data_IF_206771042860
#
_entry.id   IF_206771042860
#
_cell.length_a   1.000
_cell.length_b   1.000
_cell.length_c   1.000
_cell.angle_alpha   90.00
_cell.angle_beta   90.00
_cell.angle_gamma   90.00
#
_symmetry.space_group_name_H-M   'P 1'
#
loop_
_entity.id
_entity.type
_entity.pdbx_description
1 polymer ?
#
# COMPACT_ATOMS: atom_id res chain seq x y z
N UNK A 1 10.68 15.28 -9.30
CA UNK A 1 10.91 15.26 -10.43
C UNK A 1 9.73 14.15 -11.30
N UNK A 2 10.49 13.10 -10.91
CA UNK A 2 9.27 11.79 -10.83
C UNK A 2 7.75 11.80 -10.90
N UNK A 3 7.55 12.49 -9.98
CA UNK A 3 5.79 12.28 -9.97
C UNK A 3 4.77 13.09 -10.97
N UNK A 4 5.75 14.33 -11.18
CA UNK A 4 4.92 15.43 -12.48
C UNK A 4 4.98 14.16 -13.85
N UNK A 5 6.05 13.57 -13.65
CA UNK A 5 5.54 12.63 -14.94
C UNK A 5 5.05 11.14 -15.30
N UNK A 6 4.60 11.19 -13.83
CA UNK A 6 3.97 9.96 -13.60
C UNK A 6 2.56 10.89 -13.72
N UNK A 7 2.21 11.65 -13.10
CA UNK A 7 0.55 12.05 -13.41
C UNK A 7 0.74 12.40 -14.85
N UNK A 8 1.49 12.92 -15.39
CA UNK A 8 1.05 13.12 -16.96
C UNK A 8 0.71 11.58 -17.67
N UNK A 9 1.40 10.16 -17.31
CA UNK A 9 0.84 9.21 -17.32
C UNK A 9 -0.18 8.30 -16.98
N UNK A 10 -1.03 9.09 -15.74
CA UNK A 10 -1.94 8.81 -15.38
C UNK A 10 -1.28 7.25 -14.30
N UNK A 11 -0.06 7.15 -14.21
CA UNK A 11 0.44 6.46 -13.18
C UNK A 11 0.09 7.05 -11.96
N UNK A 12 -0.66 5.63 -10.92
CA UNK A 12 -1.49 6.19 -9.44
C UNK A 12 -2.53 7.22 -8.90
N UNK A 13 -3.23 7.12 -10.70
CA UNK A 13 -4.85 7.37 -11.11
C UNK A 13 -5.62 5.95 -10.08
N UNK A 14 -6.40 6.01 -9.37
CA UNK A 14 -7.26 5.12 -9.00
C UNK A 14 -7.84 4.62 -10.23
N UNK A 15 -8.40 3.53 -10.16
CA UNK A 15 -8.91 2.81 -11.94
C UNK A 15 -10.68 2.96 -11.54
N UNK A 16 -11.35 3.81 -12.57
CA UNK A 16 -12.35 4.45 -12.88
C UNK A 16 -13.79 3.49 -11.59
N UNK A 17 -13.97 2.21 -11.85
CA UNK A 17 -14.77 1.28 -11.10
C UNK A 17 -14.24 1.47 -9.55
N UNK A 18 -13.00 1.38 -9.47
CA UNK A 18 -12.83 1.79 -7.80
C UNK A 18 -12.93 2.74 -7.32
N UNK A 19 -12.96 4.38 -7.74
CA UNK A 19 -13.35 5.51 -7.52
C UNK A 19 -14.94 5.23 -7.25
N UNK A 20 -15.51 5.06 -8.00
CA UNK A 20 -16.86 4.45 -8.08
C UNK A 20 -17.33 4.28 -6.67
N UNK A 21 -16.68 2.90 -6.38
CA UNK A 21 -16.88 2.48 -5.36
C UNK A 21 -16.31 2.74 -3.75
N UNK A 22 -16.03 4.15 -4.08
CA UNK A 22 -15.15 4.72 -2.61
C UNK A 22 -16.01 5.85 -2.53
N UNK A 23 -16.27 5.95 -3.37
CA UNK A 23 -17.18 7.61 -3.56
C UNK A 23 -18.52 7.26 -2.60
N UNK A 24 -19.18 6.25 -3.46
CA UNK A 24 -20.52 5.95 -2.64
C UNK A 24 -20.32 4.91 -1.38
N UNK A 25 -18.67 5.17 -0.70
CA UNK A 25 -18.67 4.26 0.75
C UNK A 25 -18.53 6.18 1.79
N UNK A 26 -18.64 7.11 1.21
CA UNK A 26 -18.54 8.18 2.42
C UNK A 26 -17.17 8.87 2.53
N UNK A 27 -16.36 9.76 1.62
CA UNK A 27 -14.82 9.62 1.30
C UNK A 27 -14.45 10.62 2.34
N UNK A 28 -13.65 10.11 3.63
CA UNK A 28 -13.07 10.44 4.39
C UNK A 28 -11.92 11.95 3.93
N UNK A 29 -10.86 10.58 3.18
CA UNK A 29 -9.72 11.58 2.76
C UNK A 29 -9.28 10.33 0.66
N UNK A 30 -8.98 11.25 0.29
CA UNK A 30 -8.89 10.80 -1.12
C UNK A 30 -7.53 11.67 -1.93
N UNK A 31 -6.79 10.75 -2.06
CA UNK A 31 -5.75 11.20 -2.90
C UNK A 31 -5.05 10.51 -3.83
N UNK A 32 -4.65 10.70 -5.25
CA UNK A 32 -3.81 9.86 -6.20
C UNK A 32 -2.84 10.68 -6.15
N UNK A 33 -1.87 9.38 -7.12
CA UNK A 33 -0.32 10.05 -7.27
C UNK A 33 0.25 10.24 -6.14
N UNK A 34 0.17 9.52 -4.86
CA UNK A 34 0.83 9.24 -3.39
C UNK A 34 2.25 9.28 -4.35
N UNK A 35 3.42 9.59 -3.52
CA UNK A 35 4.52 8.83 -3.58
C UNK A 35 4.71 7.71 -2.93
N UNK A 36 5.05 6.94 -3.31
CA UNK A 36 4.96 5.62 -2.44
C UNK A 36 6.31 5.21 -1.95
N UNK A 37 7.40 4.99 -0.72
CA UNK A 37 8.09 4.39 -1.15
C UNK A 37 8.46 2.87 -0.64
N UNK A 38 9.09 2.15 -1.21
CA UNK A 38 8.95 1.05 -1.23
C UNK A 38 10.47 0.36 -0.13
N UNK A 39 10.73 -0.20 1.17
CA UNK A 39 12.17 -0.26 1.34
C UNK A 39 11.77 -2.09 1.06
N UNK A 40 13.27 -2.80 1.33
CA UNK A 40 13.34 -4.12 1.03
C UNK A 40 14.74 -4.49 1.34
N UNK A 41 14.84 -5.19 2.80
CA UNK A 41 16.42 -5.55 3.10
C UNK A 41 15.94 -7.27 3.23
N UNK A 42 16.62 -8.25 2.63
CA UNK A 42 16.08 -9.33 2.97
C UNK A 42 16.23 -10.65 1.47
N UNK A 43 16.41 -11.98 1.91
CA UNK A 43 15.87 -12.67 0.51
C UNK A 43 14.88 -13.45 -0.05
N UNK A 44 14.36 -13.27 -1.33
CA UNK A 44 13.16 -13.81 -1.45
C UNK A 44 13.03 -14.91 -2.72
N UNK A 45 13.22 -15.84 -2.98
CA UNK A 45 13.35 -16.93 -4.53
C UNK A 45 13.65 -16.10 -5.51
N UNK A 46 14.66 -16.00 -6.32
CA UNK A 46 15.24 -14.86 -7.29
C UNK A 46 15.90 -13.71 -7.35
N UNK A 47 15.82 -13.00 -5.29
CA UNK A 47 16.09 -11.90 -5.21
C UNK A 47 16.94 -11.73 -3.90
N UNK A 48 18.30 -11.39 -3.97
CA UNK A 48 18.46 -11.37 -2.88
C UNK A 48 19.11 -9.31 -2.20
N UNK A 49 18.65 -8.59 -1.06
CA UNK A 49 18.96 -7.30 -1.24
C UNK A 49 19.51 -6.92 0.16
N UNK A 50 20.49 -6.61 0.56
CA UNK A 50 20.87 -5.88 1.46
C UNK A 50 20.48 -4.62 1.61
N UNK A 51 19.52 -3.94 1.43
CA UNK A 51 18.45 -2.63 1.89
C UNK A 51 18.83 -1.86 0.20
N UNK A 52 17.09 -2.47 -0.35
CA UNK A 52 16.53 -1.63 -1.35
C UNK A 52 15.63 -0.41 -1.25
N UNK A 53 15.50 0.43 -2.16
CA UNK A 53 14.50 1.94 -1.89
C UNK A 53 14.34 2.38 -2.69
N UNK A 54 13.20 1.91 -3.45
CA UNK A 54 12.10 2.04 -4.39
C UNK A 54 11.06 2.85 -4.53
N UNK A 55 11.22 3.94 -5.21
CA UNK A 55 9.79 5.43 -5.45
C UNK A 55 9.10 4.82 -6.14
N UNK A 56 7.43 4.60 -5.69
CA UNK A 56 6.03 4.04 -6.64
C UNK A 56 5.43 5.55 -7.07
N UNK A 57 3.92 5.10 -7.18
CA UNK A 57 2.99 6.03 -7.18
C UNK A 57 2.17 5.68 -7.13
N UNK A 58 0.84 5.51 -6.28
CA UNK A 58 -0.35 5.62 -5.76
C UNK A 58 -1.49 5.78 -5.41
N UNK A 59 -2.22 5.17 -4.97
CA UNK A 59 -3.22 6.76 -4.33
C UNK A 59 -3.93 6.04 -2.86
N UNK A 60 -4.21 6.78 -2.27
CA UNK A 60 -4.58 6.53 -0.49
C UNK A 60 -6.18 7.11 -0.52
N UNK A 61 -7.17 6.42 0.05
CA UNK A 61 -8.13 6.79 0.22
C UNK A 61 -8.72 5.79 2.08
N UNK A 62 -9.33 7.23 1.96
CA UNK A 62 -9.66 6.51 3.77
C UNK A 62 -11.72 6.53 3.39
N UNK A 63 -12.34 5.70 3.44
CA UNK A 63 -13.82 6.00 3.27
C UNK A 63 -14.37 5.43 4.63
N UNK A 64 -15.47 5.77 5.26
CA UNK A 64 -16.11 5.16 6.31
C UNK A 64 -16.14 3.66 6.04
N UNK A 65 -15.78 3.22 5.45
CA UNK A 65 -16.47 1.47 4.99
C UNK A 65 -14.51 0.99 5.09
N UNK A 66 -13.87 1.28 4.60
CA UNK A 66 -12.43 0.98 4.36
C UNK A 66 -11.48 1.85 4.34
N UNK A 67 -10.04 1.57 4.38
CA UNK A 67 -9.00 1.64 4.12
C UNK A 67 -8.57 0.76 2.57
N UNK A 68 -8.06 2.01 1.76
CA UNK A 68 -7.72 1.56 0.48
C UNK A 68 -6.32 2.27 -0.21
N UNK A 69 -5.06 1.61 -0.36
CA UNK A 69 -3.98 2.16 -0.80
C UNK A 69 -3.81 1.07 -1.84
N UNK A 70 -3.20 2.00 -3.04
CA UNK A 70 -2.72 1.50 -4.18
C UNK A 70 -1.06 1.44 -4.46
N UNK A 71 -0.60 0.56 -4.96
CA UNK A 71 0.54 0.59 -5.44
C UNK A 71 0.90 0.59 -7.01
N UNK A 72 1.16 1.47 -7.50
CA UNK A 72 1.07 1.24 -9.58
C UNK A 72 2.70 1.21 -9.64
N UNK A 73 2.92 0.44 -10.65
CA UNK A 73 4.15 -0.12 -11.52
C UNK A 73 4.50 0.69 -12.73
N UNK A 74 2.73 0.25 -13.50
CA UNK A 74 2.83 0.76 -14.76
C UNK A 74 1.38 1.49 -15.20
N UNK A 75 1.02 2.51 -16.34
CA UNK A 75 -0.35 2.92 -16.11
C UNK A 75 -1.40 1.56 -16.06
N UNK A 76 -2.58 2.17 -15.24
CA UNK A 76 -3.72 1.67 -15.08
C UNK A 76 -3.69 0.14 -14.11
N UNK A 77 -2.10 0.09 -14.03
CA UNK A 77 -2.57 -1.45 -13.10
C UNK A 77 -2.34 -0.90 -11.84
N UNK A 78 -3.07 -0.49 -10.93
CA UNK A 78 -3.06 -0.22 -9.97
C UNK A 78 -3.07 -1.79 -8.59
N UNK A 79 -2.46 -1.79 -8.06
CA UNK A 79 -2.26 -3.19 -7.22
C UNK A 79 -2.28 -2.59 -6.27
N UNK A 80 -4.08 -3.64 -5.41
CA UNK A 80 -4.09 -3.48 -4.33
C UNK A 80 -3.08 -3.45 -3.30
N UNK A 81 -2.04 -2.72 -2.67
CA UNK A 81 -1.48 -3.03 -1.38
C UNK A 81 -2.42 -2.90 0.09
N UNK A 82 -3.47 -2.03 0.20
CA UNK A 82 -4.20 -2.43 1.48
C UNK A 82 -5.35 -2.42 0.71
N UNK A 83 -6.80 -3.24 1.24
CA UNK A 83 -8.36 -2.70 0.86
C UNK A 83 -8.92 -3.61 1.86
N UNK A 84 -8.56 -2.80 3.26
CA UNK A 84 -9.29 -3.71 4.31
C UNK A 84 -10.44 -2.50 4.42
N UNK A 85 -11.63 -3.14 5.21
CA UNK A 85 -13.10 -2.91 5.73
C UNK A 85 -12.85 -2.50 7.67
N UNK A 86 -12.50 -1.29 8.22
CA UNK A 86 -11.98 -1.31 9.56
C UNK A 86 -12.77 -2.06 10.56
N UNK A 87 -13.85 -2.73 9.87
CA UNK A 87 -14.73 -4.09 10.92
C UNK A 87 -13.73 -5.17 10.32
N UNK A 88 -13.46 -5.80 9.62
CA UNK A 88 -12.64 -6.62 9.12
C UNK A 88 -11.70 -7.29 10.28
N UNK A 89 -11.30 -8.88 10.14
CA UNK A 89 -10.45 -9.20 11.67
C UNK A 89 -9.42 -8.68 11.58
N UNK A 90 -8.54 -8.24 13.07
CA UNK A 90 -7.13 -7.17 13.20
C UNK A 90 -6.31 -8.26 12.94
N UNK A 91 -5.97 -9.23 12.07
CA UNK A 91 -4.99 -10.20 12.03
C UNK A 91 -4.35 -10.65 11.29
N UNK A 92 -3.39 -11.29 11.16
CA UNK A 92 -2.20 -11.44 9.91
C UNK A 92 -0.91 -10.76 10.58
N UNK A 93 -0.02 -10.67 9.48
CA UNK A 93 1.71 -10.81 9.39
C UNK A 93 2.09 -8.93 8.84
N UNK A 94 0.68 -8.25 8.35
CA UNK A 94 1.19 -6.79 7.79
C UNK A 94 0.72 -6.32 8.60
N UNK A 95 1.62 -5.08 9.08
CA UNK A 95 1.07 -3.68 10.08
C UNK A 95 0.82 -2.50 9.52
N UNK A 96 -0.10 -2.25 9.04
CA UNK A 96 -0.46 -0.61 8.45
C UNK A 96 -0.25 0.43 9.38
N UNK A 97 0.14 1.60 10.01
CA UNK A 97 -0.45 2.43 11.03
C UNK A 97 -0.77 3.98 9.88
N UNK A 98 -1.05 4.41 10.51
CA UNK A 98 -2.00 5.64 9.73
C UNK A 98 -1.43 7.03 11.05
N UNK A 99 -1.20 7.90 9.92
CA UNK A 99 -0.05 9.00 11.07
C UNK A 99 -0.65 10.56 10.37
N UNK A 100 -0.22 11.63 11.04
CA UNK A 100 0.03 12.77 9.91
C UNK A 100 0.90 12.58 9.05
N UNK A 101 1.81 11.92 8.93
CA UNK A 101 2.52 11.71 7.72
C UNK A 101 1.97 10.83 6.74
N UNK A 102 0.88 10.32 6.88
CA UNK A 102 0.26 9.21 5.93
C UNK A 102 0.57 7.89 5.91
N UNK A 103 0.37 6.74 5.26
CA UNK A 103 0.08 5.46 5.67
C UNK A 103 1.70 4.62 5.55
N UNK A 104 1.97 4.00 7.08
CA UNK A 104 2.99 2.88 6.52
C UNK A 104 2.79 1.71 6.64
N UNK A 105 3.01 0.31 6.13
CA UNK A 105 2.57 -0.92 5.86
C UNK A 105 4.14 -1.41 6.13
N UNK A 106 4.26 -2.11 7.21
CA UNK A 106 5.04 -2.96 7.50
C UNK A 106 5.14 -4.64 7.13
N UNK A 107 5.82 -5.25 7.23
CA UNK A 107 5.95 -7.00 7.04
C UNK A 107 7.15 -7.45 6.85
N UNK A 108 7.39 -8.24 7.79
CA UNK A 108 8.26 -9.77 8.29
C UNK A 108 7.61 -10.53 7.10
N UNK A 109 8.33 -10.87 6.04
CA UNK A 109 8.47 -11.48 4.93
C UNK A 109 8.43 -12.97 5.33
N UNK A 110 8.88 -13.42 5.78
CA UNK A 110 9.07 -14.53 6.68
C UNK A 110 7.46 -15.08 7.01
N UNK A 111 6.73 -14.40 7.46
CA UNK A 111 5.52 -15.00 8.08
C UNK A 111 3.93 -15.01 7.20
N UNK A 112 4.74 -14.95 5.81
CA UNK A 112 3.86 -14.81 5.39
C UNK A 112 4.32 -15.59 4.07
N UNK A 113 5.47 -16.07 4.05
CA UNK A 113 6.21 -17.52 3.05
C UNK A 113 7.64 -17.40 3.67
N UNK A 114 7.34 -18.86 4.03
CA UNK A 114 8.42 -19.19 4.99
C UNK A 114 9.85 -19.17 4.04
N UNK A 115 10.00 -19.69 2.61
CA UNK A 115 10.77 -19.37 1.24
C UNK A 115 11.48 -18.08 1.62
N UNK A 116 11.01 -16.85 2.34
CA UNK A 116 11.45 -15.52 2.18
C UNK A 116 12.18 -15.34 3.88
N UNK A 117 13.28 -14.33 3.77
CA UNK A 117 13.28 -13.43 5.03
C UNK A 117 13.80 -12.40 4.89
N UNK A 118 13.10 -11.52 5.66
CA UNK A 118 13.27 -9.96 6.38
C UNK A 118 12.53 -8.86 6.33
N UNK A 119 12.72 -8.00 5.49
CA UNK A 119 11.73 -6.80 5.98
C UNK A 119 11.03 -6.21 4.80
N UNK A 120 9.84 -5.92 4.29
CA UNK A 120 9.04 -5.20 3.90
C UNK A 120 8.75 -3.84 4.12
N UNK A 121 8.71 -2.28 3.27
CA UNK A 121 7.82 -1.12 4.23
C UNK A 121 7.61 -0.81 2.92
N UNK A 122 5.92 -0.07 2.72
CA UNK A 122 5.86 0.88 1.93
C UNK A 122 5.28 1.96 2.63
N UNK A 123 5.78 3.29 2.14
CA UNK A 123 5.29 4.14 2.85
C UNK A 123 4.61 5.44 2.25
N UNK A 124 3.19 5.49 1.97
CA UNK A 124 2.84 6.47 1.27
C UNK A 124 2.74 8.04 2.02
N UNK A 125 3.51 8.77 1.16
CA UNK A 125 3.50 10.05 1.61
C UNK A 125 2.64 11.27 1.30
N UNK A 126 1.61 10.92 2.47
CA UNK A 126 0.80 12.17 2.49
C UNK A 126 -0.07 12.53 3.37
N UNK A 127 0.53 13.93 3.87
CA UNK A 127 0.09 14.57 4.87
C UNK A 127 -1.23 14.75 5.09
N UNK A 128 -1.72 14.02 6.37
CA UNK A 128 -3.17 14.08 6.84
C UNK A 128 -3.27 15.22 8.02
N UNK A 129 -4.48 15.59 7.85
CA UNK A 129 -4.89 16.82 8.67
C UNK A 129 -5.68 15.96 9.84
N UNK A 130 -5.29 16.67 11.24
CA UNK A 130 -6.19 15.47 11.98
C UNK A 130 -7.81 16.12 12.61
N UNK A 131 -8.11 16.69 11.44
CA UNK A 131 -9.89 16.40 10.89
C UNK A 131 -9.78 15.04 10.56
N UNK A 132 -9.17 14.79 9.52
CA UNK A 132 -8.84 13.54 8.68
C UNK A 132 -8.53 12.43 9.54
N UNK A 133 -7.66 12.57 10.82
CA UNK A 133 -7.24 11.25 11.48
C UNK A 133 -8.23 11.69 13.09
N UNK A 134 -9.22 12.22 13.16
CA UNK A 134 -9.91 12.40 14.34
C UNK A 134 -11.18 11.22 13.66
N UNK A 135 -11.26 11.48 12.02
CA UNK A 135 -12.39 11.15 11.60
C UNK A 135 -12.27 9.29 11.50
N UNK A 136 -11.10 8.55 11.42
CA UNK A 136 -11.06 7.32 11.47
C UNK A 136 -11.31 6.30 12.27
N UNK A 137 -11.81 5.49 11.94
CA UNK A 137 -12.30 4.55 13.33
C UNK A 137 -10.96 3.94 14.07
N UNK A 138 -9.70 3.40 13.43
CA UNK A 138 -8.82 3.13 13.91
C UNK A 138 -7.56 3.93 13.25
N UNK A 139 -6.25 3.98 13.47
CA UNK A 139 -5.17 4.05 13.46
C UNK A 139 -4.24 3.10 12.92
N UNK A 140 -3.93 1.89 13.25
CA UNK A 140 -3.70 0.64 13.66
C UNK A 140 -3.89 -0.44 13.02
N UNK A 141 -3.71 -1.14 11.87
CA UNK A 141 -4.76 -2.13 11.16
C UNK A 141 -3.66 -3.67 10.99
N UNK A 142 -4.14 -4.88 11.19
CA UNK A 142 -3.72 -5.82 10.71
C UNK A 142 -4.29 -6.83 9.72
N UNK A 143 -3.60 -7.35 8.89
CA UNK A 143 -4.25 -7.95 7.45
C UNK A 143 -3.35 -9.29 6.93
N UNK A 144 -4.21 -10.27 6.44
CA UNK A 144 -3.08 -11.50 5.96
C UNK A 144 -2.85 -10.73 4.65
N UNK A 145 -1.90 -11.56 3.63
CA UNK A 145 -1.58 -11.32 2.43
C UNK A 145 -1.09 -12.66 1.79
N UNK A 146 -1.28 -12.74 0.71
CA UNK A 146 -1.13 -14.51 -0.31
C UNK A 146 0.95 -13.82 -0.43
N UNK A 147 1.08 -15.24 -0.46
CA UNK A 147 3.05 -14.86 -0.40
C UNK A 147 3.29 -13.83 -2.07
N UNK A 148 1.85 -13.86 -3.06
CA UNK A 148 1.97 -13.49 -4.28
C UNK A 148 2.46 -11.73 -4.15
N UNK A 149 1.93 -11.22 -3.43
CA UNK A 149 2.42 -9.70 -2.77
C UNK A 149 3.56 -9.03 -2.35
N UNK A 150 4.31 -10.20 -1.60
CA UNK A 150 5.48 -9.97 -1.16
C UNK A 150 6.41 -9.64 -2.80
N UNK A 151 6.66 -11.01 -3.75
CA UNK A 151 7.12 -10.97 -4.90
C UNK A 151 6.44 -9.86 -5.65
N UNK A 152 5.29 -9.22 -6.18
CA UNK A 152 5.25 -8.47 -6.79
C UNK A 152 5.13 -7.09 -6.35
N UNK A 153 5.60 -6.77 -5.15
CA UNK A 153 6.26 -5.49 -4.19
C UNK A 153 7.78 -5.60 -4.29
N UNK A 154 7.79 -6.76 -4.58
CA UNK A 154 9.65 -6.36 -4.81
C UNK A 154 10.10 -6.22 -6.24
N UNK A 155 9.45 -6.94 -6.73
CA UNK A 155 10.07 -6.96 -8.91
C UNK A 155 10.44 -8.10 -8.90
N UNK A 156 10.08 -8.95 -8.19
CA UNK A 156 10.13 -10.66 -8.53
C UNK A 156 9.22 -11.13 -9.32
N UNK A 157 8.89 -12.35 -10.78
CA UNK A 157 7.78 -13.47 -10.78
C UNK A 157 7.40 -14.12 -9.78
N UNK A 158 6.08 -14.05 -9.35
CA UNK A 158 5.83 -14.92 -8.03
C UNK A 158 5.71 -16.89 -9.42
N UNK A 159 6.36 -17.86 -8.80
CA UNK A 159 5.85 -19.07 -9.16
C UNK A 159 5.33 -19.93 -7.58
N UNK A 160 4.36 -20.20 -7.45
CA UNK A 160 3.96 -20.78 -6.38
C UNK A 160 4.86 -21.85 -6.01
#
# INVERSE_FOLDING_TARGET
>A
MAVFLRKLLRIGKLPSELRAAVEAEGVIHFAEYVPVTRRFTGKVPGKRSVGSVTSFSGSLVFTSQRVLGTLSTVPKLAGRAIDLRWDAPQSGPVIADISSAGLVINLDVAQVDPRCSGQLSLHYKDPLSDDVLARLPRRSLAYDVPPEFIFRAVGVPYHP
#
